data_IF_310999441915
#
_entry.id   IF_310999441915
#
_cell.length_a   1.000
_cell.length_b   1.000
_cell.length_c   1.000
_cell.angle_alpha   90.00
_cell.angle_beta   90.00
_cell.angle_gamma   90.00
#
_symmetry.space_group_name_H-M   'P 1'
#
loop_
_entity.id
_entity.type
_entity.pdbx_description
1 polymer ?
#
# COMPACT_ATOMS: atom_id res chain seq x y z
N UNK A 1 -29.19 -31.47 13.47
CA UNK A 1 -28.03 -31.25 12.60
C UNK A 1 -27.57 -30.14 11.75
N UNK A 2 -28.97 -29.89 11.27
CA UNK A 2 -28.83 -28.82 9.91
C UNK A 2 -28.36 -27.59 10.95
N UNK A 3 -29.10 -27.17 11.88
CA UNK A 3 -29.20 -25.68 12.60
C UNK A 3 -28.26 -25.58 13.28
N UNK A 4 -27.32 -26.81 13.87
CA UNK A 4 -26.34 -26.53 14.99
C UNK A 4 -25.26 -26.31 13.74
N UNK A 5 -24.52 -26.51 12.40
CA UNK A 5 -24.65 -26.24 11.14
C UNK A 5 -24.37 -24.68 11.53
N UNK A 6 -25.10 -24.50 11.10
CA UNK A 6 -25.89 -22.67 10.73
C UNK A 6 -25.18 -21.98 12.02
N UNK A 7 -25.40 -22.47 13.41
CA UNK A 7 -25.20 -21.52 14.27
C UNK A 7 -23.61 -21.55 14.06
N UNK A 8 -22.72 -22.21 13.88
CA UNK A 8 -21.32 -22.56 13.65
C UNK A 8 -20.91 -21.50 12.87
N UNK A 9 -21.65 -21.63 11.30
CA UNK A 9 -21.46 -20.78 10.92
C UNK A 9 -21.56 -19.15 10.87
N UNK A 10 -22.64 -18.68 11.36
CA UNK A 10 -22.38 -17.92 12.19
C UNK A 10 -22.06 -17.13 13.06
N UNK A 11 -21.80 -17.79 14.02
CA UNK A 11 -20.70 -17.43 14.94
C UNK A 11 -19.00 -17.25 14.41
N UNK A 12 -18.57 -18.25 13.70
CA UNK A 12 -17.13 -18.14 13.15
C UNK A 12 -17.16 -16.56 11.72
N UNK A 13 -18.36 -16.37 10.97
CA UNK A 13 -18.82 -15.58 10.00
C UNK A 13 -18.37 -13.81 11.30
N UNK A 14 -18.82 -13.82 12.35
CA UNK A 14 -19.07 -12.93 13.66
C UNK A 14 -17.47 -12.40 13.95
N UNK A 15 -17.06 -13.38 14.18
CA UNK A 15 -15.56 -13.62 14.40
C UNK A 15 -14.87 -13.45 13.41
N UNK A 16 -15.07 -13.61 12.22
CA UNK A 16 -14.37 -13.14 10.99
C UNK A 16 -14.16 -11.53 10.84
N UNK A 17 -15.59 -11.17 11.05
CA UNK A 17 -15.78 -9.55 10.84
C UNK A 17 -15.31 -9.34 12.22
N UNK A 18 -15.01 -9.36 12.84
CA UNK A 18 -14.27 -8.70 14.08
C UNK A 18 -13.43 -8.67 14.04
N UNK A 19 -12.18 -9.71 13.38
CA UNK A 19 -10.99 -9.83 13.25
C UNK A 19 -10.70 -9.03 12.32
N UNK A 20 -11.59 -8.49 11.35
CA UNK A 20 -11.11 -7.45 9.87
C UNK A 20 -11.70 -6.21 9.78
N UNK A 21 -12.37 -5.86 10.81
CA UNK A 21 -12.85 -4.22 11.08
C UNK A 21 -12.16 -4.01 12.46
N UNK A 22 -10.70 -4.81 12.19
CA UNK A 22 -9.22 -4.08 12.75
C UNK A 22 -9.83 -3.08 14.12
N UNK A 23 -9.66 -4.04 15.32
CA UNK A 23 -10.20 -3.20 16.57
C UNK A 23 -11.07 -2.26 16.92
N UNK A 24 -12.01 -2.55 16.66
CA UNK A 24 -13.01 -1.76 17.73
C UNK A 24 -13.08 -1.26 19.21
N UNK A 25 -12.97 -0.67 19.70
CA UNK A 25 -12.65 -0.62 21.47
C UNK A 25 -13.85 -0.06 21.60
N UNK A 26 -14.75 -0.21 21.05
CA UNK A 26 -16.18 -0.03 21.34
C UNK A 26 -17.00 -0.58 22.75
N UNK A 27 -16.39 -2.12 23.27
CA UNK A 27 -16.79 -3.07 23.73
C UNK A 27 -15.73 -2.66 24.96
N UNK A 28 -15.19 -2.35 25.28
CA UNK A 28 -14.58 -2.67 26.72
C UNK A 28 -13.96 -1.14 27.69
N UNK A 29 -15.42 -0.04 28.15
CA UNK A 29 -15.01 0.80 29.03
C UNK A 29 -16.59 1.29 29.24
N UNK A 30 -17.15 0.16 29.59
CA UNK A 30 -18.21 0.14 30.64
C UNK A 30 -17.99 0.08 32.30
N UNK A 31 -17.33 1.47 32.70
CA UNK A 31 -17.29 1.85 33.74
C UNK A 31 -17.93 3.58 34.26
N UNK A 32 -18.83 3.49 34.42
CA UNK A 32 -19.97 3.96 35.61
C UNK A 32 -18.89 5.68 35.45
N UNK A 33 -19.58 6.79 34.83
CA UNK A 33 -19.65 7.87 35.66
C UNK A 33 -20.34 9.32 34.36
N UNK A 34 -21.64 9.85 34.76
CA UNK A 34 -21.73 10.90 33.76
C UNK A 34 -20.83 12.00 33.02
N UNK A 35 -20.44 11.86 32.26
CA UNK A 35 -20.68 13.25 31.67
C UNK A 35 -20.07 13.08 30.15
N UNK A 36 -20.94 14.34 29.64
CA UNK A 36 -20.91 14.30 27.52
C UNK A 36 -19.77 14.55 27.60
N UNK A 37 -18.65 13.64 27.51
CA UNK A 37 -17.40 14.56 26.76
C UNK A 37 -17.48 14.54 25.50
N UNK A 38 -16.53 15.70 25.07
CA UNK A 38 -16.80 15.78 23.48
C UNK A 38 -16.28 14.43 22.71
N UNK A 39 -16.80 14.01 21.61
CA UNK A 39 -16.44 12.99 20.92
C UNK A 39 -14.91 13.20 19.81
N UNK A 40 -14.26 12.33 20.67
CA UNK A 40 -12.89 12.47 20.42
C UNK A 40 -12.37 11.47 18.85
N UNK A 41 -12.37 12.91 18.39
CA UNK A 41 -12.14 13.28 16.55
C UNK A 41 -10.59 12.19 16.89
N UNK A 42 -10.69 11.19 15.94
CA UNK A 42 -9.69 10.09 15.94
C UNK A 42 -8.64 10.78 15.47
N UNK A 43 -7.13 11.00 15.60
CA UNK A 43 -6.28 11.95 14.99
C UNK A 43 -5.97 11.20 13.94
N UNK A 44 -5.46 11.45 12.64
CA UNK A 44 -5.16 11.08 11.18
C UNK A 44 -4.21 9.98 11.77
N UNK A 45 -3.77 9.25 10.72
CA UNK A 45 -2.89 8.37 10.14
C UNK A 45 -1.81 9.20 10.51
N UNK A 46 -0.82 9.04 11.25
CA UNK A 46 0.84 9.97 10.86
C UNK A 46 1.57 9.54 9.61
N UNK A 47 1.94 10.68 9.21
CA UNK A 47 3.09 10.04 8.11
C UNK A 47 4.07 9.82 8.07
N UNK A 48 4.91 9.00 7.63
CA UNK A 48 6.31 8.06 7.72
C UNK A 48 6.34 8.20 6.23
N UNK A 49 8.20 8.84 6.51
CA UNK A 49 9.23 8.34 4.55
C UNK A 49 9.94 7.25 5.87
N UNK A 50 10.00 5.89 5.26
CA UNK A 50 10.98 4.98 5.14
C UNK A 50 12.33 5.37 4.28
N UNK A 51 12.37 6.15 3.50
CA UNK A 51 13.87 6.77 2.93
C UNK A 51 14.53 7.37 3.77
N UNK A 52 14.09 8.66 4.44
CA UNK A 52 14.57 9.35 5.71
C UNK A 52 14.63 8.80 6.86
N UNK A 53 13.93 8.30 7.37
CA UNK A 53 13.72 7.41 8.65
C UNK A 53 12.78 8.58 9.49
N UNK A 54 12.31 9.19 8.73
CA UNK A 54 11.32 10.84 9.49
C UNK A 54 9.68 10.84 9.80
N UNK A 55 9.01 11.39 10.51
CA UNK A 55 7.82 10.71 10.79
C UNK A 55 6.93 12.41 10.92
N UNK A 56 5.65 12.44 10.22
CA UNK A 56 5.30 13.62 10.39
C UNK A 56 5.65 14.82 9.32
N UNK A 57 6.71 14.69 8.60
CA UNK A 57 7.33 15.52 7.66
C UNK A 57 6.81 15.24 6.33
N UNK A 58 7.08 13.97 5.76
CA UNK A 58 6.53 14.16 4.26
C UNK A 58 6.64 12.46 4.54
N UNK A 59 5.30 11.58 3.24
CA UNK A 59 5.88 10.10 2.85
C UNK A 59 6.81 9.67 2.05
N UNK A 60 7.05 8.70 2.12
CA UNK A 60 8.21 8.37 0.84
C UNK A 60 7.93 9.07 -0.15
N UNK A 61 6.98 9.13 -0.74
CA UNK A 61 6.95 9.82 -2.56
C UNK A 61 6.86 11.25 -2.20
N UNK A 62 7.24 11.83 -1.64
CA UNK A 62 7.60 13.23 -1.20
C UNK A 62 8.82 13.93 -0.52
N UNK A 63 9.50 12.36 -0.48
CA UNK A 63 10.99 12.34 -0.02
C UNK A 63 12.06 13.30 -1.04
N UNK A 64 13.01 14.39 -0.53
CA UNK A 64 13.50 15.33 -1.12
C UNK A 64 14.91 14.80 -1.53
N UNK A 65 15.50 13.16 -1.05
CA UNK A 65 16.35 11.99 -1.11
C UNK A 65 15.81 11.49 -2.31
N UNK A 66 15.03 11.28 -2.37
CA UNK A 66 14.13 11.06 -3.71
C UNK A 66 14.38 11.91 -4.89
N UNK A 67 14.61 13.10 -4.95
CA UNK A 67 15.14 14.08 -5.79
C UNK A 67 16.17 13.48 -7.13
N UNK A 68 15.68 12.86 -7.94
CA UNK A 68 16.56 12.12 -9.29
C UNK A 68 17.22 13.31 -9.22
N UNK A 69 18.68 12.51 -9.73
CA UNK A 69 19.95 13.09 -9.86
C UNK A 69 19.71 13.99 -11.55
N UNK A 70 20.00 15.29 -12.06
CA UNK A 70 19.33 15.74 -13.40
C UNK A 70 19.94 14.80 -13.84
N UNK A 71 21.16 13.40 -14.13
CA UNK A 71 21.40 12.85 -15.02
C UNK A 71 20.58 11.78 -14.75
N UNK A 72 19.61 11.72 -14.18
CA UNK A 72 18.83 10.01 -14.01
C UNK A 72 18.09 10.52 -15.28
N UNK A 73 17.90 9.23 -15.91
CA UNK A 73 16.51 9.51 -16.87
C UNK A 73 14.99 9.54 -16.33
N UNK A 74 14.70 10.13 -17.29
CA UNK A 74 13.02 10.83 -16.98
C UNK A 74 12.47 9.44 -16.57
N UNK A 75 11.28 9.32 -15.33
CA UNK A 75 10.58 8.87 -15.39
C UNK A 75 9.91 8.43 -16.13
N UNK A 76 9.81 6.91 -16.52
CA UNK A 76 8.57 5.98 -17.52
C UNK A 76 7.20 7.21 -17.61
N UNK A 77 6.91 7.53 -18.89
CA UNK A 77 5.60 7.90 -18.73
C UNK A 77 4.68 6.55 -19.69
N UNK A 78 5.16 5.49 -19.56
CA UNK A 78 4.84 4.42 -19.92
C UNK A 78 3.11 3.83 -19.27
N UNK A 79 2.07 4.05 -20.06
CA UNK A 79 0.47 3.99 -19.55
C UNK A 79 0.29 2.99 -20.09
N UNK A 80 1.03 1.39 -19.42
CA UNK A 80 0.28 0.27 -19.84
C UNK A 80 -0.83 -0.38 -20.03
N UNK A 81 -1.76 -0.58 -20.65
CA UNK A 81 -2.96 -1.21 -20.30
C UNK A 81 -2.78 -2.55 -19.27
N UNK A 82 -3.48 -2.76 -18.56
CA UNK A 82 -4.06 -4.05 -17.44
C UNK A 82 -3.76 -5.08 -18.19
N UNK A 83 -2.49 -5.98 -17.85
CA UNK A 83 -2.46 -7.25 -18.35
C UNK A 83 -1.40 -7.46 -19.79
N UNK A 84 -0.92 -6.07 -20.05
CA UNK A 84 0.25 -5.83 -21.27
C UNK A 84 1.57 -5.95 -20.33
N UNK A 85 2.26 -6.64 -20.87
CA UNK A 85 4.15 -6.40 -20.72
C UNK A 85 4.19 -5.60 -20.95
N UNK A 86 5.38 -4.74 -20.36
CA UNK A 86 6.28 -3.54 -21.38
C UNK A 86 7.67 -4.34 -21.91
N UNK A 87 7.74 -3.83 -22.83
CA UNK A 87 9.19 -4.13 -23.80
C UNK A 87 9.87 -4.16 -22.64
N UNK A 88 10.76 -4.67 -22.33
CA UNK A 88 12.00 -4.92 -21.87
C UNK A 88 13.30 -5.57 -22.28
N UNK A 89 14.47 -4.78 -22.18
CA UNK A 89 15.52 -5.86 -23.25
C UNK A 89 16.69 -6.10 -22.22
N UNK A 90 17.04 -7.41 -22.09
CA UNK A 90 17.38 -7.93 -21.48
C UNK A 90 19.08 -7.53 -21.72
N UNK A 91 19.47 -7.60 -23.01
CA UNK A 91 20.67 -6.99 -23.01
C UNK A 91 21.25 -5.93 -23.14
N UNK A 92 20.40 -4.71 -23.54
CA UNK A 92 20.55 -3.47 -23.09
C UNK A 92 20.07 -2.93 -21.25
N UNK A 93 19.28 -4.00 -20.60
CA UNK A 93 19.08 -3.78 -19.21
C UNK A 93 18.00 -2.94 -19.10
N UNK A 94 17.33 -2.20 -20.49
CA UNK A 94 16.19 -0.78 -20.51
C UNK A 94 15.16 -1.34 -21.07
N UNK A 95 14.11 -0.61 -20.53
CA UNK A 95 12.79 -0.43 -20.89
C UNK A 95 12.95 0.15 -22.55
N UNK A 96 11.79 -0.61 -23.74
CA UNK A 96 11.32 0.30 -24.67
C UNK A 96 11.41 -0.38 -25.85
N UNK A 97 12.07 -1.64 -25.82
CA UNK A 97 12.37 -2.82 -26.83
C UNK A 97 12.40 -3.92 -25.91
N UNK A 98 11.59 -5.08 -26.95
CA UNK A 98 12.01 -6.66 -27.03
C UNK A 98 13.59 -6.89 -27.05
N UNK A 99 14.32 -7.58 -25.97
CA UNK A 99 15.34 -8.16 -26.30
C UNK A 99 15.34 -8.72 -27.54
N UNK A 100 14.15 -9.40 -28.60
CA UNK A 100 14.48 -10.37 -29.78
C UNK A 100 14.42 -8.96 -31.15
N UNK A 101 14.21 -7.90 -30.54
CA UNK A 101 13.85 -6.75 -31.57
C UNK A 101 15.52 -6.06 -31.18
N UNK A 102 16.54 -6.41 -30.65
CA UNK A 102 17.43 -5.79 -30.04
C UNK A 102 18.53 -5.77 -31.60
N UNK A 103 18.69 -3.81 -31.80
CA UNK A 103 20.07 -3.67 -32.51
C UNK A 103 21.29 -3.23 -31.73
N UNK A 104 22.01 -4.37 -30.87
CA UNK A 104 23.22 -4.46 -30.20
C UNK A 104 24.32 -4.41 -31.35
N UNK A 105 24.36 -3.48 -32.11
CA UNK A 105 25.74 -2.88 -32.95
C UNK A 105 26.56 -1.92 -31.88
N UNK A 106 26.83 -2.67 -30.82
CA UNK A 106 28.01 -1.74 -29.79
C UNK A 106 29.29 -2.76 -30.35
N UNK A 107 29.87 -1.92 -31.15
CA UNK A 107 30.96 -1.62 -31.31
C UNK A 107 31.89 -1.14 -30.40
N UNK A 108 32.55 -1.83 -29.55
CA UNK A 108 34.25 -1.43 -28.25
C UNK A 108 34.62 -0.58 -28.98
#
# INVERSE_FOLDING_TARGET
QIEFLNSVIEKLEKMAEAALNGNNPSELDNYDSHDKEPVKKKLPPRLFCDICDCFDLHDTEDCPTQTQMPDSPEHSTFHGTKGEERPYCDICEVFGHWTDSCNDDQTF
#
